data_IF_361427349289
#
_entry.id   IF_361427349289
#
_cell.length_a   1.000
_cell.length_b   1.000
_cell.length_c   1.000
_cell.angle_alpha   90.00
_cell.angle_beta   90.00
_cell.angle_gamma   90.00
#
_symmetry.space_group_name_H-M   'P 1'
#
loop_
_entity.id
_entity.type
_entity.pdbx_description
1 polymer ?
#
# COMPACT_ATOMS: atom_id res chain seq x y z
N UNK A 1 6.52 34.98 33.12
CA UNK A 1 5.93 34.86 32.00
C UNK A 1 5.15 33.67 32.10
N UNK A 2 3.72 33.99 32.77
CA UNK A 2 2.52 32.55 32.87
C UNK A 2 2.34 32.50 31.30
N UNK A 3 2.51 30.95 30.98
CA UNK A 3 1.87 30.59 29.72
C UNK A 3 0.79 30.45 30.09
N UNK A 4 -0.57 30.85 29.20
CA UNK A 4 -1.73 30.89 29.13
C UNK A 4 -1.92 29.24 28.42
N UNK A 5 -2.62 28.27 29.07
CA UNK A 5 -3.14 27.13 28.10
C UNK A 5 -4.21 27.59 27.11
N UNK A 6 -3.38 27.53 25.86
CA UNK A 6 -4.46 27.58 24.79
C UNK A 6 -5.76 26.82 24.73
N UNK A 7 -6.69 27.28 24.59
CA UNK A 7 -7.66 26.86 25.09
C UNK A 7 -8.69 26.31 23.57
N UNK A 8 -8.20 25.26 24.20
CA UNK A 8 -8.66 24.05 22.90
C UNK A 8 -9.79 23.74 22.63
N UNK A 9 -10.85 24.05 23.46
CA UNK A 9 -12.27 23.82 23.57
C UNK A 9 -13.17 24.83 23.22
N UNK A 10 -12.51 26.38 22.59
CA UNK A 10 -13.35 27.15 21.94
C UNK A 10 -13.36 26.84 20.57
N UNK A 11 -14.07 26.52 20.12
CA UNK A 11 -14.48 26.66 17.85
C UNK A 11 -14.18 28.43 18.01
N UNK A 12 -13.03 28.32 17.43
CA UNK A 12 -12.50 29.66 16.75
C UNK A 12 -13.51 29.96 15.27
N UNK A 13 -14.59 30.66 15.58
CA UNK A 13 -15.45 31.02 15.05
C UNK A 13 -15.19 32.16 13.91
N UNK A 14 -14.13 32.59 14.14
CA UNK A 14 -13.32 33.76 13.04
C UNK A 14 -11.72 32.79 12.45
N UNK A 15 -11.83 31.91 12.38
CA UNK A 15 -10.84 30.75 11.61
C UNK A 15 -11.08 30.91 9.81
N UNK A 16 -10.51 31.40 9.40
CA UNK A 16 -10.69 31.28 7.81
C UNK A 16 -10.74 29.41 7.65
N UNK A 17 -12.08 28.99 7.16
CA UNK A 17 -12.22 27.93 6.47
C UNK A 17 -10.72 27.11 5.44
N UNK A 18 -10.22 26.40 6.28
CA UNK A 18 -8.95 25.29 5.71
C UNK A 18 -9.53 24.50 4.18
N UNK A 19 -8.77 25.05 3.38
CA UNK A 19 -9.30 24.69 2.33
C UNK A 19 -9.25 23.21 2.38
N UNK A 20 -10.71 22.01 2.35
CA UNK A 20 -10.51 20.74 2.69
C UNK A 20 -9.73 20.36 1.56
N UNK A 21 -9.58 19.12 1.55
CA UNK A 21 -9.04 17.72 0.33
C UNK A 21 -9.85 18.47 -1.03
N UNK A 22 -8.69 19.15 -2.12
CA UNK A 22 -9.54 19.19 -3.22
C UNK A 22 -10.35 18.28 -4.03
N UNK A 23 -11.41 18.39 -4.22
CA UNK A 23 -12.54 17.45 -5.02
C UNK A 23 -12.08 16.19 -5.98
N UNK A 24 -11.12 16.94 -6.58
CA UNK A 24 -10.49 16.51 -7.66
C UNK A 24 -9.01 16.38 -7.35
N UNK A 25 -8.45 15.59 -8.08
CA UNK A 25 -6.95 15.71 -8.27
C UNK A 25 -6.98 16.52 -9.13
N UNK A 26 -5.84 17.28 -8.84
CA UNK A 26 -5.31 18.49 -10.14
C UNK A 26 -4.56 17.66 -10.77
N UNK A 27 -4.00 16.51 -11.14
CA UNK A 27 -2.97 15.70 -12.45
C UNK A 27 -4.89 15.31 -12.97
N UNK A 28 -3.84 15.22 -14.62
CA UNK A 28 -4.35 14.07 -15.62
C UNK A 28 -4.30 12.80 -14.99
N UNK A 29 -5.80 11.54 -15.50
CA UNK A 29 -5.41 10.31 -14.49
C UNK A 29 -4.36 9.50 -15.37
N UNK A 30 -3.40 9.97 -16.38
CA UNK A 30 -2.37 9.42 -16.66
C UNK A 30 -1.20 9.54 -15.82
N UNK A 31 -0.90 10.94 -15.36
CA UNK A 31 -0.09 11.53 -14.43
C UNK A 31 -0.32 10.88 -12.54
N UNK A 32 -2.03 10.74 -12.41
CA UNK A 32 -2.01 10.52 -11.43
C UNK A 32 -1.60 8.71 -11.20
N UNK A 33 -2.53 8.05 -12.04
CA UNK A 33 -1.60 6.51 -12.06
C UNK A 33 0.24 6.02 -11.79
N UNK A 34 0.77 7.49 -12.47
CA UNK A 34 2.20 7.41 -12.56
C UNK A 34 2.70 7.62 -11.14
N UNK A 35 2.20 9.04 -10.63
CA UNK A 35 2.59 9.04 -9.31
C UNK A 35 1.69 8.08 -7.88
N UNK A 36 0.61 7.40 -8.44
CA UNK A 36 0.17 6.34 -7.36
C UNK A 36 1.56 5.11 -7.49
N UNK A 37 1.93 4.66 -9.12
CA UNK A 37 2.51 3.69 -9.16
C UNK A 37 3.83 3.95 -8.25
N UNK A 38 4.80 4.96 -8.58
CA UNK A 38 5.70 5.43 -7.43
C UNK A 38 5.32 5.55 -6.42
N UNK A 39 4.36 6.00 -5.58
CA UNK A 39 4.46 6.05 -4.21
C UNK A 39 4.05 4.93 -3.63
N UNK A 40 3.63 3.89 -4.37
CA UNK A 40 3.43 2.55 -3.91
C UNK A 40 4.55 1.94 -3.66
N UNK A 41 5.45 1.83 -4.71
CA UNK A 41 6.88 0.97 -5.20
C UNK A 41 7.32 1.62 -3.71
N UNK A 42 7.44 2.86 -3.64
CA UNK A 42 8.25 3.73 -2.37
C UNK A 42 7.88 3.06 -1.19
N UNK A 43 6.57 2.62 -1.16
CA UNK A 43 6.16 2.49 0.46
C UNK A 43 6.79 0.72 0.19
N UNK A 44 6.72 0.26 -0.30
CA UNK A 44 6.73 -1.26 -0.60
C UNK A 44 8.53 -1.62 -0.52
N UNK A 45 9.03 -0.66 -0.71
CA UNK A 45 10.57 -0.24 -0.71
C UNK A 45 10.64 0.03 0.81
N UNK A 46 10.48 1.06 1.63
CA UNK A 46 10.18 1.39 3.31
C UNK A 46 10.15 0.27 3.91
N UNK A 47 9.34 -0.93 3.73
CA UNK A 47 8.66 -1.85 4.41
C UNK A 47 9.67 -2.97 3.73
N UNK A 48 10.73 -2.99 3.49
CA UNK A 48 11.43 -4.32 2.79
C UNK A 48 10.92 -4.98 2.12
N UNK A 49 9.77 -4.32 1.21
CA UNK A 49 9.37 -5.77 0.26
C UNK A 49 10.05 -5.62 -1.33
N UNK A 50 10.39 -6.90 -1.54
CA UNK A 50 11.36 -6.77 -3.15
C UNK A 50 10.23 -7.46 -4.07
N UNK A 51 9.97 -7.02 -5.20
CA UNK A 51 9.31 -7.66 -6.14
C UNK A 51 10.10 -8.02 -7.36
N UNK A 52 9.39 -9.91 -7.32
CA UNK A 52 10.38 -10.58 -7.89
C UNK A 52 9.62 -10.71 -9.19
N UNK A 53 10.00 -11.12 -10.26
CA UNK A 53 9.50 -11.39 -11.74
C UNK A 53 9.72 -12.31 -12.38
N UNK A 54 9.56 -13.79 -12.14
CA UNK A 54 10.27 -15.15 -12.74
C UNK A 54 9.29 -15.60 -13.91
N UNK A 55 9.34 -16.02 -14.82
CA UNK A 55 8.85 -16.98 -15.65
C UNK A 55 8.66 -18.58 -15.10
N UNK A 56 7.58 -19.05 -15.03
CA UNK A 56 7.31 -20.36 -14.79
C UNK A 56 6.52 -21.42 -15.72
N UNK A 57 6.80 -22.83 -15.96
CA UNK A 57 5.62 -23.88 -16.76
C UNK A 57 4.64 -23.08 -15.99
N UNK A 58 3.50 -23.30 -17.52
CA UNK A 58 1.92 -22.81 -17.36
C UNK A 58 1.57 -23.75 -16.44
N UNK A 59 1.85 -25.35 -16.35
CA UNK A 59 1.18 -26.42 -15.27
C UNK A 59 1.47 -26.34 -13.80
N UNK A 60 2.63 -25.51 -13.63
CA UNK A 60 3.42 -25.00 -12.60
C UNK A 60 2.12 -23.75 -11.62
N UNK A 61 1.76 -23.16 -12.88
CA UNK A 61 1.17 -21.72 -12.37
C UNK A 61 -0.37 -22.65 -12.11
N UNK A 62 -1.09 -22.89 -13.06
CA UNK A 62 -2.40 -23.74 -12.57
C UNK A 62 -2.29 -24.37 -11.16
N UNK A 63 -1.72 -25.53 -11.09
CA UNK A 63 -1.08 -26.05 -10.10
C UNK A 63 -1.60 -25.29 -8.54
N UNK A 64 -0.30 -23.62 -8.59
CA UNK A 64 -0.32 -22.99 -7.73
C UNK A 64 -1.57 -22.38 -7.80
N UNK A 65 -2.69 -22.68 -8.65
CA UNK A 65 -3.63 -21.23 -8.40
C UNK A 65 -4.27 -22.19 -7.80
N UNK A 66 -4.87 -23.91 -8.39
CA UNK A 66 -5.91 -24.57 -7.14
C UNK A 66 -5.50 -24.46 -5.53
N UNK A 67 -4.02 -24.60 -5.29
CA UNK A 67 -3.65 -24.61 -4.13
C UNK A 67 -3.76 -23.43 -3.33
N UNK A 68 -3.70 -22.38 -4.21
CA UNK A 68 -4.24 -20.65 -3.53
C UNK A 68 -5.78 -20.54 -3.61
N UNK A 69 -6.61 -21.34 -4.10
CA UNK A 69 -8.32 -21.92 -3.64
C UNK A 69 -8.68 -22.60 -2.72
N UNK A 70 -8.20 -23.77 -2.68
CA UNK A 70 -7.83 -24.71 -1.57
C UNK A 70 -7.45 -24.14 -0.06
N UNK A 71 -6.32 -23.33 -0.21
CA UNK A 71 -5.70 -22.57 1.03
C UNK A 71 -6.61 -20.99 1.30
N UNK A 72 -7.27 -20.45 0.28
CA UNK A 72 -8.31 -19.17 0.66
C UNK A 72 -7.01 -17.98 0.94
N UNK A 73 -6.17 -18.29 0.25
CA UNK A 73 -4.75 -17.28 0.30
C UNK A 73 -4.38 -16.80 -1.17
N UNK A 74 -3.47 -16.03 -1.16
CA UNK A 74 -3.44 -15.25 -2.33
C UNK A 74 -2.08 -15.82 -2.63
N UNK A 75 -1.48 -15.63 -3.96
CA UNK A 75 -0.46 -16.32 -4.73
C UNK A 75 0.83 -16.11 -4.03
N UNK A 76 0.78 -14.44 -3.78
CA UNK A 76 1.85 -14.20 -3.21
C UNK A 76 2.39 -14.56 -1.51
N UNK A 77 1.10 -14.60 -0.69
CA UNK A 77 1.39 -15.41 0.49
C UNK A 77 1.53 -16.75 -0.26
N UNK A 78 1.05 -17.47 -0.57
CA UNK A 78 1.26 -19.32 -0.92
C UNK A 78 3.35 -19.30 -0.98
N UNK A 79 3.64 -18.36 -2.27
CA UNK A 79 4.85 -18.44 -2.69
C UNK A 79 5.85 -18.33 -1.37
N UNK A 80 5.36 -17.14 -0.85
CA UNK A 80 6.18 -16.47 0.54
C UNK A 80 6.39 -17.12 1.42
N UNK A 81 5.46 -18.18 1.80
CA UNK A 81 5.39 -19.58 2.80
C UNK A 81 5.86 -20.47 2.12
N UNK A 82 6.22 -20.68 1.38
CA UNK A 82 6.91 -22.13 0.34
C UNK A 82 8.11 -21.51 0.41
N UNK A 83 8.64 -20.54 -0.17
CA UNK A 83 9.91 -19.98 0.12
C UNK A 83 10.34 -20.16 1.53
N UNK A 84 10.05 -19.43 2.44
CA UNK A 84 10.37 -19.59 3.78
C UNK A 84 10.49 -20.92 4.54
N UNK A 85 9.42 -22.13 4.06
CA UNK A 85 9.62 -23.16 4.75
C UNK A 85 10.92 -23.93 3.98
N UNK A 86 11.16 -23.85 1.95
CA UNK A 86 12.58 -24.35 1.60
C UNK A 86 14.20 -23.61 2.28
N UNK A 87 13.95 -22.42 2.82
CA UNK A 87 14.66 -21.76 2.84
C UNK A 87 15.12 -21.63 4.62
N UNK A 88 14.56 -22.57 5.46
CA UNK A 88 14.05 -22.55 6.42
C UNK A 88 14.49 -21.42 7.61
N UNK A 89 13.42 -20.38 6.82
CA UNK A 89 13.03 -18.76 7.26
C UNK A 89 12.14 -19.15 8.53
#
# INVERSE_FOLDING_TARGET
>A
MSVQPEDRTTIDMFAANRPGRPRSNPYERSQQCRFNKRTQRQRDKERGLHRLEVKLDAQVVERLDEVCTELNLARADVLELALKHWLHL
#
